data_IF_213548905838
#
_entry.id   IF_213548905838
#
_cell.length_a   1.000
_cell.length_b   1.000
_cell.length_c   1.000
_cell.angle_alpha   90.00
_cell.angle_beta   90.00
_cell.angle_gamma   90.00
#
_symmetry.space_group_name_H-M   'P 1'
#
loop_
_entity.id
_entity.type
_entity.pdbx_description
1 polymer ?
#
# COMPACT_ATOMS: atom_id res chain seq x y z
N UNK A 1 11.28 -10.42 -4.44
CA UNK A 1 9.57 -10.12 -4.60
C UNK A 1 9.38 -8.83 -4.80
N UNK A 2 8.22 -8.17 -5.48
CA UNK A 2 7.65 -7.93 -5.51
C UNK A 2 6.68 -7.25 -4.12
N UNK A 3 7.08 -5.73 -3.50
CA UNK A 3 6.35 -5.78 -2.03
C UNK A 3 5.80 -4.66 -1.88
N UNK A 4 4.12 -4.49 -1.52
CA UNK A 4 3.30 -2.81 -1.61
C UNK A 4 3.29 -3.14 -0.01
N UNK A 5 3.71 -1.98 0.26
CA UNK A 5 3.22 -1.08 1.94
C UNK A 5 2.43 -0.08 2.27
N UNK A 6 0.89 -0.79 2.74
CA UNK A 6 -0.64 -0.73 2.45
C UNK A 6 -0.33 0.26 4.18
N UNK A 7 -1.36 1.54 3.88
CA UNK A 7 -1.85 1.89 5.31
C UNK A 7 -2.03 3.29 5.29
N UNK A 8 -2.52 3.96 6.30
CA UNK A 8 -3.14 5.43 6.04
C UNK A 8 -1.86 6.54 6.27
N UNK A 9 -2.13 7.72 6.04
CA UNK A 9 -1.08 8.66 6.45
C UNK A 9 -0.26 8.62 7.91
N UNK A 10 0.37 8.69 8.17
CA UNK A 10 1.21 8.46 9.19
C UNK A 10 1.05 7.24 10.08
N UNK A 11 1.28 6.15 9.16
CA UNK A 11 0.98 4.28 9.41
C UNK A 11 2.49 4.09 9.90
N UNK A 12 3.51 4.81 9.97
CA UNK A 12 5.09 4.41 9.71
C UNK A 12 5.29 3.56 8.78
N UNK A 13 4.47 3.61 7.33
CA UNK A 13 5.09 2.77 6.26
C UNK A 13 6.48 3.16 5.49
N UNK A 14 6.66 4.04 5.43
CA UNK A 14 8.26 5.03 5.13
C UNK A 14 8.88 4.79 5.99
N UNK A 15 8.77 4.19 7.01
CA UNK A 15 9.59 4.39 8.29
C UNK A 15 9.70 2.81 7.87
N UNK A 16 9.08 1.87 8.02
CA UNK A 16 9.41 0.55 7.69
C UNK A 16 9.48 0.03 6.68
N UNK A 17 9.43 0.48 5.43
CA UNK A 17 10.42 0.85 4.06
C UNK A 17 12.09 1.11 4.24
N UNK A 18 12.12 2.32 4.88
CA UNK A 18 13.46 2.46 4.97
C UNK A 18 14.29 1.26 5.71
N UNK A 19 13.81 1.01 7.10
CA UNK A 19 14.60 -0.19 7.65
C UNK A 19 14.80 -1.30 7.29
N UNK A 20 13.89 -1.65 6.06
CA UNK A 20 13.87 -2.75 5.56
C UNK A 20 14.62 -2.99 4.30
N UNK A 21 15.02 -1.40 3.72
CA UNK A 21 15.58 -1.57 2.28
C UNK A 21 17.23 -1.41 3.05
N UNK A 22 17.23 -0.86 4.54
CA UNK A 22 18.97 -0.94 4.98
C UNK A 22 19.39 -2.03 5.33
N UNK A 23 18.59 -3.21 5.94
CA UNK A 23 19.02 -4.21 6.09
C UNK A 23 18.75 -5.10 4.74
N UNK A 24 17.94 -4.56 3.30
CA UNK A 24 18.37 -5.72 2.77
C UNK A 24 18.64 -4.55 1.65
N UNK A 25 19.85 -4.72 1.22
CA UNK A 25 20.35 -3.47 -0.14
C UNK A 25 20.35 -4.39 -1.24
N UNK A 26 19.89 -5.55 -1.55
CA UNK A 26 18.94 -5.80 -2.81
C UNK A 26 18.13 -5.32 -3.78
N UNK A 27 17.34 -4.54 -2.29
CA UNK A 27 15.47 -4.24 -2.59
C UNK A 27 16.09 -2.57 -3.36
N UNK A 28 15.35 -2.58 -4.40
CA UNK A 28 14.99 -1.04 -4.53
C UNK A 28 13.37 -0.75 -3.79
N UNK A 29 13.89 0.07 -3.55
CA UNK A 29 12.26 1.34 -2.53
C UNK A 29 12.19 2.09 -4.03
N UNK A 30 10.62 1.99 -4.35
CA UNK A 30 10.05 2.66 -5.24
C UNK A 30 9.27 3.49 -4.47
N UNK A 31 9.74 5.06 -4.68
CA UNK A 31 8.72 6.02 -4.59
C UNK A 31 8.07 6.18 -4.35
N UNK A 32 6.71 6.63 -4.03
CA UNK A 32 5.73 6.97 -4.46
C UNK A 32 5.30 8.04 -5.76
N UNK A 33 4.75 7.98 -6.86
CA UNK A 33 4.65 9.34 -7.83
C UNK A 33 4.54 10.76 -6.93
N UNK A 34 3.99 10.45 -5.76
CA UNK A 34 3.59 11.79 -4.76
C UNK A 34 4.92 12.77 -5.07
N UNK A 35 6.02 12.12 -4.61
CA UNK A 35 6.94 13.05 -4.70
C UNK A 35 7.38 13.55 -5.73
N UNK A 36 7.38 13.46 -7.14
CA UNK A 36 7.05 14.09 -8.24
C UNK A 36 5.77 14.91 -8.71
N UNK A 37 4.53 14.71 -8.24
CA UNK A 37 3.75 15.60 -8.09
C UNK A 37 3.15 16.61 -7.42
N UNK A 38 3.99 16.06 -6.07
CA UNK A 38 4.38 16.99 -4.87
C UNK A 38 4.96 18.81 -5.07
N UNK A 39 5.87 18.58 -6.53
CA UNK A 39 6.87 19.57 -6.89
C UNK A 39 5.32 20.27 -7.85
N UNK A 40 4.58 19.45 -8.17
CA UNK A 40 3.15 20.88 -8.54
C UNK A 40 1.91 21.36 -7.57
N UNK A 41 2.33 20.96 -6.18
CA UNK A 41 1.62 21.67 -5.21
C UNK A 41 0.34 20.77 -4.87
N UNK A 42 0.27 19.68 -5.05
CA UNK A 42 -1.10 19.34 -4.26
C UNK A 42 -0.76 17.87 -3.52
N UNK A 43 -0.90 18.28 -2.16
CA UNK A 43 -0.76 18.13 -0.96
C UNK A 43 -1.49 16.78 -0.37
N UNK A 44 -0.73 16.02 -0.17
CA UNK A 44 -1.46 14.33 0.54
C UNK A 44 -3.05 14.14 1.53
N UNK A 45 -4.05 14.49 0.95
CA UNK A 45 -5.56 13.97 1.66
C UNK A 45 -5.58 16.12 2.34
N UNK A 46 -4.38 16.62 2.89
CA UNK A 46 -5.27 18.32 3.24
C UNK A 46 -5.44 19.04 1.67
N UNK A 47 -6.63 18.36 0.88
CA UNK A 47 -6.95 19.44 -0.36
C UNK A 47 -6.68 18.21 -1.85
N UNK A 48 -6.52 17.21 -1.73
CA UNK A 48 -6.37 16.18 -2.66
C UNK A 48 -7.56 16.18 -3.07
N UNK A 49 -8.53 16.96 -4.29
CA UNK A 49 -10.07 16.26 -5.13
C UNK A 49 -9.62 14.77 -5.51
N UNK A 50 -10.92 14.43 -5.89
CA UNK A 50 -11.68 13.10 -5.98
C UNK A 50 -10.85 12.85 -7.78
N UNK A 51 -10.85 13.55 -8.52
CA UNK A 51 -9.93 13.59 -9.68
C UNK A 51 -8.46 13.34 -9.63
N UNK A 52 -7.83 14.09 -8.57
CA UNK A 52 -6.50 13.89 -8.51
C UNK A 52 -5.95 12.67 -7.38
N UNK A 53 -7.00 12.05 -6.74
CA UNK A 53 -6.80 10.78 -5.87
C UNK A 53 -7.14 9.67 -6.89
N UNK A 54 -7.72 9.57 -7.96
CA UNK A 54 -7.91 8.90 -9.69
C UNK A 54 -7.22 8.60 -10.31
N UNK A 55 -6.26 10.15 -10.48
CA UNK A 55 -4.95 9.92 -11.10
C UNK A 55 -3.71 8.87 -10.03
N UNK A 56 -3.47 9.82 -8.86
CA UNK A 56 -2.71 8.79 -8.70
C UNK A 56 -2.52 6.95 -8.35
N UNK A 57 -4.51 6.78 -8.00
CA UNK A 57 -4.42 5.21 -8.21
C UNK A 57 -4.14 5.10 -9.63
N UNK A 58 -4.37 5.53 -10.65
CA UNK A 58 -3.61 5.22 -12.54
C UNK A 58 -2.39 5.37 -12.62
N UNK A 59 -1.41 6.32 -11.40
CA UNK A 59 0.17 6.27 -11.27
C UNK A 59 0.38 4.97 -10.79
N UNK A 60 -0.56 4.67 -9.82
CA UNK A 60 0.11 3.79 -8.82
C UNK A 60 -0.05 2.46 -9.45
N UNK A 61 -1.11 2.18 -10.18
CA UNK A 61 -1.02 0.42 -10.86
C UNK A 61 0.38 0.58 -12.18
N UNK A 62 0.48 1.91 -12.71
CA UNK A 62 1.03 1.60 -13.60
C UNK A 62 2.22 1.62 -13.20
N UNK A 63 3.00 2.14 -12.25
CA UNK A 63 4.36 1.75 -11.78
C UNK A 63 4.38 0.82 -11.54
N UNK A 64 3.38 -0.06 -11.06
CA UNK A 64 3.53 -2.03 -10.70
C UNK A 64 4.03 -2.36 -11.43
N UNK A 65 3.07 -2.28 -12.71
CA UNK A 65 2.96 -2.62 -13.62
C UNK A 65 4.45 -3.02 -14.71
N UNK A 66 4.71 -1.20 -14.65
CA UNK A 66 6.58 -0.88 -15.10
C UNK A 66 7.45 -1.60 -14.91
N UNK A 67 6.99 -2.28 -13.61
CA UNK A 67 8.37 -2.94 -12.43
C UNK A 67 7.93 -4.66 -12.40
N UNK A 68 6.70 -4.92 -13.11
CA UNK A 68 6.67 -6.41 -13.01
C UNK A 68 7.32 -7.91 -13.42
N UNK A 69 8.56 -7.28 -14.32
CA UNK A 69 9.65 -7.99 -14.44
C UNK A 69 10.81 -7.50 -13.82
N UNK A 70 10.87 -6.47 -12.87
CA UNK A 70 12.03 -6.34 -11.81
C UNK A 70 12.04 -7.37 -10.53
N UNK A 71 12.38 -8.07 -10.07
CA UNK A 71 12.54 -8.79 -8.71
C UNK A 71 13.38 -7.56 -7.43
N UNK A 72 12.15 -7.74 -6.41
CA UNK A 72 13.20 -7.08 -5.57
C UNK A 72 12.92 -5.80 -5.29
N UNK A 73 11.51 -5.82 -5.30
CA UNK A 73 11.00 -4.28 -5.46
C UNK A 73 9.60 -3.74 -4.27
N UNK A 74 9.95 -2.79 -3.63
CA UNK A 74 9.21 -2.28 -2.36
C UNK A 74 8.78 -0.99 -2.79
N UNK A 75 7.23 -0.97 -2.88
CA UNK A 75 6.40 -0.07 -3.31
C UNK A 75 6.07 0.81 -2.06
N UNK A 76 6.27 1.62 -1.86
CA UNK A 76 5.45 3.27 -0.28
C UNK A 76 3.79 3.22 -0.81
N UNK A 77 3.33 2.52 -0.56
CA UNK A 77 1.61 2.52 -0.71
C UNK A 77 1.35 1.76 -1.66
N UNK A 78 0.11 0.90 -2.01
CA UNK A 78 -0.52 -0.18 -3.09
C UNK A 78 -1.69 0.79 -3.64
N UNK A 79 -2.14 0.15 -4.51
CA UNK A 79 -3.98 0.82 -5.48
C UNK A 79 -4.94 1.00 -4.15
N UNK A 80 -4.90 -0.10 -3.29
CA UNK A 80 -6.09 -0.19 -2.03
C UNK A 80 -5.74 1.10 -1.28
N UNK A 81 -4.94 2.11 -1.13
CA UNK A 81 -4.35 2.66 -0.43
C UNK A 81 -5.53 3.91 -0.90
N UNK A 82 -5.15 4.32 -2.24
CA UNK A 82 -6.23 5.31 -3.27
C UNK A 82 -7.30 5.09 -3.21
N UNK A 83 -7.83 3.60 -3.00
CA UNK A 83 -9.09 3.11 -3.81
C UNK A 83 -9.74 3.69 -1.84
N UNK A 84 -8.97 3.17 -0.76
CA UNK A 84 -9.79 3.33 0.55
C UNK A 84 -9.59 4.99 0.31
N UNK A 85 -9.45 5.72 0.18
CA UNK A 85 -9.28 7.18 0.05
C UNK A 85 -10.29 7.83 -0.84
N UNK A 86 -10.74 7.70 -1.88
CA UNK A 86 -11.52 7.66 -2.68
C UNK A 86 -12.91 7.26 -2.18
N UNK A 87 -13.25 5.77 -1.96
CA UNK A 87 -14.43 5.89 -1.11
C UNK A 87 -14.67 6.69 0.18
N UNK A 88 -13.74 6.57 0.92
CA UNK A 88 -14.09 7.60 2.21
C UNK A 88 -14.52 8.95 1.87
N UNK A 89 -14.09 9.76 0.96
CA UNK A 89 -13.92 10.68 0.04
C UNK A 89 -15.39 11.19 -0.46
N UNK A 90 -15.53 10.32 -1.32
CA UNK A 90 -17.07 10.59 -2.19
C UNK A 90 -17.96 10.30 -1.06
N UNK A 91 -17.77 9.09 -0.27
CA UNK A 91 -19.27 9.37 0.73
C UNK A 91 -18.99 10.44 1.36
N UNK A 92 -18.13 11.27 1.95
CA UNK A 92 -18.30 12.36 2.89
C UNK A 92 -19.27 13.48 1.92
N UNK A 93 -19.20 13.25 0.17
CA UNK A 93 -19.49 14.68 -0.69
C UNK A 93 -20.85 13.82 -1.09
N UNK A 94 -21.29 12.34 -0.18
CA UNK A 94 -22.85 11.94 -0.68
C UNK A 94 -22.67 11.36 -2.05
N UNK A 95 -21.58 11.08 -2.77
CA UNK A 95 -21.36 10.59 -4.02
C UNK A 95 -20.63 8.94 -3.60
N UNK A 96 -21.17 8.18 -4.99
CA UNK A 96 -20.63 6.77 -5.21
C UNK A 96 -19.66 6.67 -5.73
N UNK A 97 -18.46 6.02 -6.00
CA UNK A 97 -17.32 6.06 -6.38
C UNK A 97 -17.00 4.61 -6.91
N UNK A 98 -17.06 4.25 -8.20
CA UNK A 98 -16.72 3.28 -9.02
C UNK A 98 -15.34 4.06 -10.11
N UNK A 99 -14.38 2.95 -10.26
CA UNK A 99 -13.09 2.86 -11.11
C UNK A 99 -13.66 2.53 -12.43
N UNK A 100 -13.36 3.21 -13.65
CA UNK A 100 -13.77 2.75 -15.11
C UNK A 100 -13.47 1.69 -15.02
N UNK A 101 -13.65 0.61 -15.75
CA UNK A 101 -13.76 -1.24 -16.27
C UNK A 101 -12.29 -0.84 -16.53
N UNK A 102 -11.64 -0.12 -17.13
CA UNK A 102 -10.07 0.32 -17.60
C UNK A 102 -9.21 0.14 -16.85
N UNK A 103 -9.97 0.97 -15.94
CA UNK A 103 -8.54 1.17 -14.63
C UNK A 103 -9.12 -0.06 -13.59
N UNK A 104 -10.27 0.01 -13.27
CA UNK A 104 -10.27 -1.83 -12.66
C UNK A 104 -9.74 -2.87 -13.08
N UNK A 105 -9.08 -3.10 -14.63
CA UNK A 105 -8.66 -4.11 -15.24
C UNK A 105 -6.70 -3.95 -14.93
N UNK A 106 -6.63 -2.60 -14.95
CA UNK A 106 -5.38 -2.01 -14.55
C UNK A 106 -4.37 -2.26 -12.68
N UNK A 107 -5.78 -2.40 -11.90
CA UNK A 107 -5.95 -2.25 -10.63
C UNK A 107 -5.16 -3.92 -10.34
N UNK A 108 -6.30 -4.86 -11.23
CA UNK A 108 -6.62 -5.97 -10.76
C UNK A 108 -4.85 -6.32 -11.10
N UNK A 109 -4.51 -6.28 -12.26
CA UNK A 109 -3.42 -6.57 -13.33
C UNK A 109 -1.91 -6.33 -12.01
N UNK A 110 -1.99 -4.75 -11.28
CA UNK A 110 -1.17 -4.70 -10.74
C UNK A 110 -0.93 -5.30 -9.03
N UNK A 111 -2.29 -5.65 -8.60
CA UNK A 111 -2.21 -6.24 -7.67
C UNK A 111 -1.69 -7.95 -7.84
N UNK A 112 -2.31 -8.47 -8.66
CA UNK A 112 -1.83 -9.58 -8.98
C UNK A 112 -0.39 -9.44 -9.73
N UNK A 113 0.31 -8.77 -9.88
CA UNK A 113 1.77 -8.31 -9.98
C UNK A 113 2.64 -8.57 -9.06
N UNK A 114 1.63 -8.10 -7.63
CA UNK A 114 3.24 -7.96 -6.16
C UNK A 114 2.60 -9.89 -5.64
N UNK A 115 3.64 -9.72 -5.15
CA UNK A 115 4.34 -10.88 -4.25
C UNK A 115 3.94 -11.03 -3.02
N UNK A 116 3.68 -9.91 -2.12
CA UNK A 116 3.48 -9.51 -0.93
C UNK A 116 2.69 -8.14 -0.66
N UNK A 117 1.71 -7.86 -0.04
CA UNK A 117 1.19 -6.76 0.69
C UNK A 117 1.38 -6.75 1.86
N UNK A 118 1.65 -5.50 2.26
CA UNK A 118 2.28 -5.22 3.90
C UNK A 118 0.97 -4.26 4.46
N UNK A 119 0.27 -5.03 5.39
CA UNK A 119 -0.92 -3.82 5.51
C UNK A 119 -0.58 -3.46 6.99
N UNK A 120 0.03 -2.32 7.72
CA UNK A 120 0.07 -1.19 8.43
C UNK A 120 -1.28 -0.43 8.93
N UNK A 121 -2.23 -1.25 10.08
CA UNK A 121 -3.25 -0.89 10.67
C UNK A 121 -2.86 0.10 11.69
N UNK A 122 -3.51 1.34 11.90
CA UNK A 122 -3.98 1.99 13.18
C UNK A 122 -3.67 0.90 14.64
N UNK A 123 -2.66 0.93 15.30
CA UNK A 123 -2.89 0.82 16.04
C UNK A 123 -3.54 1.75 17.66
N UNK A 124 -3.66 0.92 19.05
CA UNK A 124 -4.58 1.65 19.74
C UNK A 124 -3.57 1.27 20.66
N UNK A 125 -2.89 2.03 21.93
CA UNK A 125 -2.80 3.21 21.36
C UNK A 125 -2.46 3.55 20.34
N UNK A 126 -2.42 4.74 19.79
CA UNK A 126 -1.41 5.44 18.51
C UNK A 126 -0.24 5.36 18.61
N UNK A 127 0.76 5.07 17.82
CA UNK A 127 2.08 5.25 18.45
C UNK A 127 2.55 6.27 17.86
N UNK A 128 1.85 7.45 16.41
CA UNK A 128 1.86 8.95 15.90
C UNK A 128 1.87 9.67 16.93
N UNK A 129 3.19 10.69 17.52
CA UNK A 129 2.97 11.41 18.17
C UNK A 129 3.14 12.81 17.80
N UNK A 130 3.33 13.19 16.43
CA UNK A 130 3.10 14.37 15.25
C UNK A 130 1.31 14.47 15.69
N UNK A 131 0.95 15.94 15.42
CA UNK A 131 -0.49 16.15 14.75
C UNK A 131 -0.76 15.34 13.62
N UNK A 132 -2.03 14.66 13.72
CA UNK A 132 -2.65 14.82 12.52
C UNK A 132 -3.15 15.28 12.06
N UNK A 133 -3.52 16.16 10.75
CA UNK A 133 -4.29 17.12 10.36
C UNK A 133 -5.16 16.54 10.02
N UNK A 134 -5.47 15.70 9.48
CA UNK A 134 -7.15 15.13 9.58
C UNK A 134 -7.24 13.93 10.32
N UNK A 135 -7.42 13.66 11.08
CA UNK A 135 -7.46 12.73 12.47
C UNK A 135 -8.92 11.76 11.91
N UNK A 136 -9.72 11.90 11.61
CA UNK A 136 -10.90 11.73 11.66
C UNK A 136 -11.07 10.92 10.38
N UNK A 137 -10.99 11.38 9.37
CA UNK A 137 -10.46 11.04 7.79
C UNK A 137 -9.20 9.89 7.93
N UNK A 138 -8.17 10.21 8.75
CA UNK A 138 -7.47 8.93 8.83
C UNK A 138 -8.04 7.66 9.25
N UNK A 139 -8.93 7.80 10.63
CA UNK A 139 -9.73 6.32 11.50
C UNK A 139 -10.50 6.10 10.20
N UNK A 140 -11.20 6.68 9.03
CA UNK A 140 -12.59 6.48 8.17
C UNK A 140 -11.60 5.21 7.48
N UNK A 141 -10.46 5.49 6.75
CA UNK A 141 -9.89 4.79 5.72
C UNK A 141 -9.03 4.07 6.31
N UNK A 142 -8.69 3.83 7.79
CA UNK A 142 -8.02 2.95 8.38
C UNK A 142 -9.43 1.71 8.37
N UNK A 143 -10.54 1.96 9.00
CA UNK A 143 -11.62 1.23 8.68
C UNK A 143 -11.61 0.79 7.80
N UNK A 144 -11.83 1.54 6.35
CA UNK A 144 -12.30 1.02 5.21
C UNK A 144 -10.87 -0.03 4.46
N UNK A 145 -10.02 0.06 4.71
CA UNK A 145 -8.89 -0.70 4.38
C UNK A 145 -8.87 -2.01 5.35
N UNK A 146 -9.42 -1.69 6.48
CA UNK A 146 -9.56 -3.06 7.67
C UNK A 146 -10.78 -3.61 6.56
N UNK A 147 -11.61 -3.43 5.94
CA UNK A 147 -12.72 -4.25 5.80
C UNK A 147 -12.31 -5.00 4.72
N UNK A 148 -11.63 -4.08 3.32
CA UNK A 148 -10.64 -4.06 2.04
C UNK A 148 -10.38 -5.72 2.37
N UNK A 149 -8.83 -5.48 3.33
CA UNK A 149 -8.06 -5.95 3.67
C UNK A 149 -8.20 -7.37 4.54
N UNK A 150 -9.00 -7.42 5.40
CA UNK A 150 -9.38 -8.70 5.99
C UNK A 150 -10.90 -9.39 5.74
N UNK A 151 -11.70 -8.59 4.42
CA UNK A 151 -13.17 -9.15 4.49
C UNK A 151 -12.89 -9.25 2.76
N UNK A 152 -11.97 -9.16 2.13
CA UNK A 152 -12.19 -8.85 0.85
C UNK A 152 -13.23 -7.95 0.25
N UNK A 153 -13.44 -7.19 0.75
CA UNK A 153 -15.11 -6.53 0.39
C UNK A 153 -14.76 -5.78 -0.47
N UNK A 154 -13.55 -5.95 -1.62
CA UNK A 154 -13.68 -5.22 -2.91
C UNK A 154 -13.86 -7.20 -4.02
N UNK A 155 -13.36 -7.83 -3.44
CA UNK A 155 -13.37 -8.92 -4.17
C UNK A 155 -12.00 -8.64 -5.12
N UNK A 156 -11.04 -8.15 -4.84
CA UNK A 156 -9.86 -7.86 -5.66
C UNK A 156 -8.73 -8.80 -5.30
N UNK A 157 -8.78 -9.28 -4.07
CA UNK A 157 -7.21 -10.39 -3.19
C UNK A 157 -7.43 -11.70 -3.92
N UNK A 158 -8.63 -12.19 -4.54
CA UNK A 158 -8.20 -13.75 -4.71
C UNK A 158 -7.33 -14.13 -6.11
N UNK A 159 -6.97 -13.27 -6.75
CA UNK A 159 -6.31 -13.90 -7.30
C UNK A 159 -4.57 -12.35 -7.40
N UNK A 160 -5.19 -12.03 -6.13
CA UNK A 160 -4.26 -10.67 -5.90
C UNK A 160 -2.57 -11.18 -4.99
N UNK A 161 -1.64 -10.58 -4.36
CA UNK A 161 -1.10 -10.84 -3.23
C UNK A 161 -1.29 -11.42 -2.64
N UNK A 162 -0.40 -11.97 -1.65
CA UNK A 162 -0.32 -12.37 -0.53
C UNK A 162 -0.63 -11.18 0.70
N UNK A 163 -1.70 -11.59 1.76
CA UNK A 163 -1.44 -10.21 2.49
C UNK A 163 -0.98 -10.87 4.03
N UNK A 164 0.09 -9.64 4.24
CA UNK A 164 0.82 -10.07 5.81
C UNK A 164 0.23 -8.43 6.42
N UNK A 165 -0.63 -8.53 7.74
CA UNK A 165 -0.45 -7.55 8.59
C UNK A 165 0.56 -7.75 9.84
N UNK A 166 0.80 -6.71 9.65
CA UNK A 166 1.77 -6.20 10.65
C UNK A 166 1.70 -5.44 12.01
N UNK A 167 1.63 -6.10 12.97
CA UNK A 167 1.14 -4.97 14.18
C UNK A 167 2.78 -5.41 15.65
N UNK A 168 2.60 -4.41 16.51
CA UNK A 168 3.14 -4.02 17.47
C UNK A 168 4.50 -2.71 16.64
N UNK A 169 5.39 -3.02 18.13
CA UNK A 169 6.57 -1.94 17.76
C UNK A 169 7.16 -1.79 16.35
N UNK A 170 7.37 -0.67 16.20
CA UNK A 170 8.84 -0.73 14.39
C UNK A 170 9.34 -2.20 14.77
N UNK A 171 10.36 -2.56 15.66
CA UNK A 171 11.08 -3.59 15.87
C UNK A 171 10.47 -4.74 15.16
N UNK A 172 9.39 -5.01 15.59
CA UNK A 172 8.36 -6.19 15.59
C UNK A 172 8.17 -6.52 14.03
N UNK A 173 7.51 -4.90 13.75
CA UNK A 173 7.00 -5.37 12.56
C UNK A 173 8.01 -5.46 11.16
N UNK A 174 9.44 -5.01 11.83
CA UNK A 174 10.10 -5.46 10.67
C UNK A 174 10.86 -6.57 10.64
N UNK A 175 10.89 -7.02 12.33
CA UNK A 175 11.50 -8.32 12.08
C UNK A 175 10.50 -9.31 11.69
N UNK A 176 9.15 -9.09 11.52
CA UNK A 176 8.09 -10.01 11.11
C UNK A 176 8.08 -9.98 9.50
N UNK A 177 8.22 -8.90 9.13
CA UNK A 177 8.53 -8.62 7.23
C UNK A 177 9.72 -9.64 7.05
N UNK A 178 10.52 -9.13 7.79
CA UNK A 178 12.21 -10.17 7.33
C UNK A 178 11.86 -11.63 7.15
N UNK A 179 11.32 -11.77 8.45
CA UNK A 179 10.86 -13.61 8.47
C UNK A 179 9.96 -13.61 7.71
N UNK A 180 9.21 -12.91 6.91
CA UNK A 180 8.44 -13.64 5.67
C UNK A 180 9.12 -13.16 4.20
N UNK A 181 9.50 -12.98 4.25
CA UNK A 181 10.74 -12.73 2.91
C UNK A 181 11.90 -13.75 2.72
N UNK A 182 12.32 -14.03 4.05
CA UNK A 182 13.62 -15.09 4.26
C UNK A 182 12.75 -16.00 3.90
N UNK A 183 11.50 -16.30 4.41
CA UNK A 183 10.39 -18.17 4.31
C UNK A 183 10.37 -18.26 2.61
N UNK A 184 10.09 -16.47 2.12
CA UNK A 184 9.47 -16.90 0.63
C UNK A 184 11.03 -17.44 -0.04
N UNK A 185 11.77 -16.83 -0.05
CA UNK A 185 12.99 -16.98 -0.65
C UNK A 185 13.67 -18.72 -0.70
N UNK A 186 13.39 -18.72 0.50
CA UNK A 186 14.06 -20.87 1.24
C UNK A 186 12.80 -21.14 0.54
N UNK A 187 11.75 -21.34 0.26
CA UNK A 187 10.48 -21.94 -0.39
C UNK A 187 10.83 -21.76 -1.87
N UNK A 188 11.13 -21.07 -2.40
CA UNK A 188 11.43 -20.82 -4.13
C UNK A 188 12.59 -21.61 -4.28
N UNK A 189 13.79 -21.77 -3.41
CA UNK A 189 15.29 -22.17 -3.55
C UNK A 189 14.93 -23.89 -3.54
N UNK A 190 14.18 -23.98 -3.04
CA UNK A 190 13.68 -25.39 -2.38
C UNK A 190 12.93 -26.28 -3.72
N UNK A 191 11.88 -25.34 -4.51
CA UNK A 191 11.34 -25.55 -5.64
C UNK A 191 11.85 -25.36 -6.64
N UNK A 192 12.57 -24.75 -6.97
CA UNK A 192 13.91 -24.86 -7.79
C UNK A 192 15.09 -26.12 -8.26
N UNK A 193 14.83 -26.46 -6.74
CA UNK A 193 16.18 -27.67 -6.46
C UNK A 193 15.26 -28.99 -7.41
N UNK A 194 14.00 -28.86 -7.36
CA UNK A 194 13.18 -30.23 -7.72
C UNK A 194 13.11 -30.58 -9.20
#
# INVERSE_FOLDING_TARGET
MRIAVTGTHGSGKTTLIDDFVDQHADYERELEPYWALAQDGIPFADGASLPDLEQQLAASAQLILARAGTPDVIFDRSPLDFIAYLEVVSEDEGLEWEPSGRLLGQIEKALATLDLLVFLPLSNPDEVRVPIELPRLRARVDRRLKAILREDALELLADGPKVLELSGSRAQRLATLDRAVKSAYVLAAQQASR
#
